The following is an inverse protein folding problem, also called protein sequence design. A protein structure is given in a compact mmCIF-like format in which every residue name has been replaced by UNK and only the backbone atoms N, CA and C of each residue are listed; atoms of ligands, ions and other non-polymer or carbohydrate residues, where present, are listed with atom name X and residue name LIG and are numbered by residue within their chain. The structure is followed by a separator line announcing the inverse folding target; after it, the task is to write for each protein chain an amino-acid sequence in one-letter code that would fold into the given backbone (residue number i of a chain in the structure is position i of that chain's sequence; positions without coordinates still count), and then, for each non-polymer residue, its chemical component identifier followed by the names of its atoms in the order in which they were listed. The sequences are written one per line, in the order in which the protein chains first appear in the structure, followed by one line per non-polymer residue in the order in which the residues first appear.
data_IF_036664877321
#
_entry.id   IF_036664877321
#
_cell.length_a   1.000
_cell.length_b   1.000
_cell.length_c   1.000
_cell.angle_alpha   90.00
_cell.angle_beta   90.00
_cell.angle_gamma   90.00
#
_symmetry.space_group_name_H-M   'P 1'
#
loop_
_entity.id
_entity.type
_entity.pdbx_description
1 polymer ?
#
# COMPACT_ATOMS: atom_id res chain seq x y z
N UNK A 1 -18.85 -38.98 5.23
CA UNK A 1 -18.10 -38.95 3.57
C UNK A 1 -18.18 -40.30 3.04
N UNK A 2 -18.12 -40.41 2.17
CA UNK A 2 -18.35 -41.58 1.73
C UNK A 2 -17.78 -40.96 -0.26
N UNK A 3 -15.85 -41.88 -0.29
CA UNK A 3 -15.92 -41.49 -1.84
C UNK A 3 -15.28 -42.84 -2.17
N UNK A 4 -15.87 -42.60 -3.46
CA UNK A 4 -15.89 -44.08 -4.74
C UNK A 4 -14.53 -44.38 -4.67
N UNK A 5 -13.13 -43.72 -4.63
CA UNK A 5 -11.87 -43.58 -4.65
C UNK A 5 -11.70 -44.90 -3.60
N UNK A 6 -12.07 -45.02 -2.47
CA UNK A 6 -11.71 -46.19 -1.33
C UNK A 6 -12.96 -46.89 -0.90
N UNK A 7 -13.69 -46.37 -1.69
CA UNK A 7 -15.08 -47.59 -1.46
C UNK A 7 -15.45 -48.63 -2.44
N UNK A 8 -14.94 -49.56 -2.70
CA UNK A 8 -15.16 -51.01 -3.52
C UNK A 8 -16.32 -51.40 -2.89
N UNK A 9 -17.25 -51.68 -3.14
CA UNK A 9 -18.48 -51.73 -3.37
C UNK A 9 -18.43 -53.61 -3.81
N UNK A 10 -18.94 -54.03 -2.77
CA UNK A 10 -18.78 -55.59 -3.06
C UNK A 10 -20.69 -55.93 -3.53
N UNK A 11 -20.26 -56.53 -4.99
CA UNK A 11 -21.66 -57.02 -5.55
C UNK A 11 -21.61 -58.92 -5.28
N UNK A 12 -22.64 -58.77 -5.22
CA UNK A 12 -22.97 -60.44 -5.63
C UNK A 12 -24.07 -60.33 -6.73
N UNK A 13 -23.26 -60.67 -7.46
CA UNK A 13 -23.96 -60.76 -9.26
C UNK A 13 -25.68 -61.50 -9.26
N UNK A 14 -25.88 -62.56 -7.93
CA UNK A 14 -26.79 -63.28 -7.97
C UNK A 14 -27.73 -62.94 -6.60
N UNK A 15 -27.35 -61.36 -6.19
CA UNK A 15 -28.20 -60.86 -5.19
C UNK A 15 -27.90 -59.30 -5.25
N UNK A 16 -29.01 -58.24 -5.66
CA UNK A 16 -28.75 -56.94 -6.19
C UNK A 16 -28.83 -56.80 -4.45
N UNK A 17 -29.63 -56.83 -3.33
CA UNK A 17 -29.42 -56.47 -1.94
C UNK A 17 -27.99 -56.60 -1.11
N UNK A 18 -27.08 -57.18 -2.30
CA UNK A 18 -25.78 -58.18 -1.24
C UNK A 18 -24.56 -56.78 -1.07
N UNK A 19 -25.27 -55.30 -1.35
CA UNK A 19 -24.48 -54.21 -1.91
C UNK A 19 -23.71 -53.62 -0.24
N UNK A 20 -22.47 -55.09 -0.26
CA UNK A 20 -22.33 -54.19 1.06
C UNK A 20 -20.32 -53.58 1.24
N UNK A 21 -20.22 -52.23 2.17
CA UNK A 21 -18.92 -51.34 2.05
C UNK A 21 -18.23 -52.39 2.26
N UNK A 22 -17.17 -52.96 1.35
CA UNK A 22 -16.04 -53.87 1.43
C UNK A 22 -15.16 -53.67 2.88
N UNK A 23 -15.17 -52.47 3.50
CA UNK A 23 -13.97 -51.70 4.37
C UNK A 23 -13.84 -50.62 4.87
N UNK A 24 -14.22 -50.96 6.35
CA UNK A 24 -14.18 -49.38 6.84
C UNK A 24 -13.25 -48.98 6.71
N UNK A 25 -13.15 -47.21 6.62
CA UNK A 25 -11.72 -46.63 6.32
C UNK A 25 -10.91 -46.98 7.90
N UNK A 26 -9.68 -46.97 7.77
CA UNK A 26 -8.56 -46.94 8.80
C UNK A 26 -8.86 -45.11 9.50
N UNK A 27 -8.37 -45.14 10.81
CA UNK A 27 -8.06 -44.28 11.31
C UNK A 27 -7.21 -42.95 10.54
N UNK A 28 -6.37 -43.63 10.00
CA UNK A 28 -5.36 -43.28 8.85
C UNK A 28 -5.74 -42.63 7.67
N UNK A 29 -6.81 -43.30 7.15
CA UNK A 29 -7.31 -43.15 6.06
C UNK A 29 -8.51 -42.10 6.65
N UNK A 30 -9.03 -42.07 7.70
CA UNK A 30 -10.09 -41.11 7.57
C UNK A 30 -9.27 -39.56 7.78
N UNK A 31 -7.68 -39.72 8.81
CA UNK A 31 -7.60 -38.36 8.58
C UNK A 31 -6.30 -37.59 7.56
N UNK A 32 -6.29 -38.70 6.57
CA UNK A 32 -5.89 -38.96 5.22
C UNK A 32 -6.86 -37.72 4.91
N UNK A 33 -8.01 -38.29 4.27
CA UNK A 33 -8.95 -37.61 3.64
C UNK A 33 -9.36 -36.24 4.50
N UNK A 34 -9.45 -36.20 5.64
CA UNK A 34 -9.78 -35.04 6.18
C UNK A 34 -8.41 -33.75 5.87
N UNK A 35 -7.59 -34.55 6.02
CA UNK A 35 -6.40 -33.56 5.74
C UNK A 35 -6.53 -33.18 4.53
N UNK A 36 -6.72 -33.43 3.67
CA UNK A 36 -6.90 -33.51 1.85
C UNK A 36 -8.46 -32.54 1.69
N UNK A 37 -9.14 -32.90 2.33
CA UNK A 37 -10.50 -31.98 2.50
C UNK A 37 -10.02 -30.50 2.84
N UNK A 38 -9.43 -30.19 3.97
CA UNK A 38 -8.58 -29.16 4.59
C UNK A 38 -7.96 -27.93 3.28
N UNK A 39 -6.74 -28.89 2.83
CA UNK A 39 -6.02 -28.69 1.91
C UNK A 39 -6.67 -28.08 0.65
N UNK A 40 -7.83 -28.58 0.43
CA UNK A 40 -8.88 -28.01 -0.74
C UNK A 40 -9.20 -27.10 -0.48
N UNK A 41 -9.85 -26.72 0.95
CA UNK A 41 -10.37 -25.49 1.04
C UNK A 41 -9.41 -24.27 1.70
N UNK A 42 -8.08 -24.51 1.98
CA UNK A 42 -7.15 -23.68 1.58
C UNK A 42 -6.58 -22.87 0.26
N UNK A 43 -6.57 -24.10 -0.65
CA UNK A 43 -6.56 -23.66 -2.27
C UNK A 43 -7.63 -22.52 -2.82
N UNK A 44 -8.66 -23.32 -2.33
CA UNK A 44 -10.10 -22.58 -2.59
C UNK A 44 -10.13 -21.14 -1.76
N UNK A 45 -9.67 -20.71 -0.64
CA UNK A 45 -9.67 -19.33 -0.42
C UNK A 45 -8.40 -18.81 -0.91
N UNK A 46 -7.59 -19.30 -0.57
CA UNK A 46 -6.41 -18.87 -1.44
C UNK A 46 -6.95 -18.06 -2.88
N UNK A 47 -7.61 -19.19 -3.68
CA UNK A 47 -7.99 -18.60 -5.29
C UNK A 47 -9.08 -17.13 -4.97
N UNK A 48 -9.13 -16.78 -3.70
CA UNK A 48 -10.25 -15.35 -3.61
C UNK A 48 -9.65 -14.20 -2.91
N UNK A 49 -8.41 -14.81 -2.17
CA UNK A 49 -7.74 -13.69 -1.17
C UNK A 49 -6.32 -13.68 -1.49
N UNK A 50 -6.05 -13.99 -2.34
CA UNK A 50 -4.51 -14.87 -2.94
C UNK A 50 -4.05 -13.61 -3.38
N UNK A 51 -5.07 -13.05 -4.19
CA UNK A 51 -4.62 -11.88 -5.46
C UNK A 51 -4.49 -10.18 -3.68
N UNK A 52 -5.30 -10.31 -3.12
CA UNK A 52 -5.15 -9.44 -1.70
C UNK A 52 -3.75 -9.65 -0.87
N UNK A 53 -3.64 -10.86 -0.70
CA UNK A 53 -2.49 -11.17 -0.15
C UNK A 53 -1.14 -10.79 -0.98
N UNK A 54 -1.37 -11.40 -2.44
CA UNK A 54 -0.10 -10.75 -2.62
C UNK A 54 -0.13 -9.58 -3.09
N UNK A 55 -1.12 -8.71 -3.18
CA UNK A 55 -0.95 -7.13 -3.23
C UNK A 55 -0.53 -6.53 -1.85
N UNK A 56 -0.73 -7.22 -0.83
CA UNK A 56 -0.25 -6.96 0.37
C UNK A 56 1.33 -6.93 -0.05
N UNK A 57 1.53 -7.95 0.07
CA UNK A 57 2.89 -8.30 0.09
C UNK A 57 4.04 -7.16 -0.66
N UNK A 58 3.19 -7.19 -1.90
CA UNK A 58 3.80 -6.11 -3.16
C UNK A 58 3.82 -4.46 -2.56
N UNK A 59 2.81 -4.65 -1.33
CA UNK A 59 3.18 -3.12 -0.50
C UNK A 59 4.12 -2.92 0.11
N UNK A 60 4.31 -4.27 1.28
CA UNK A 60 5.64 -4.07 2.02
C UNK A 60 6.97 -4.50 1.66
N UNK A 61 6.62 -5.16 0.52
CA UNK A 61 8.35 -5.34 -0.23
C UNK A 61 8.35 -4.15 -1.01
N UNK A 62 7.83 -3.47 -1.73
CA UNK A 62 7.77 -2.06 -2.00
C UNK A 62 8.30 -1.15 -1.28
N UNK A 63 7.61 -0.91 -0.19
CA UNK A 63 8.27 0.04 1.00
C UNK A 63 9.62 -0.34 1.83
N UNK A 64 9.98 -2.08 1.85
CA UNK A 64 11.17 -2.49 2.03
C UNK A 64 12.59 -1.88 1.42
N UNK A 65 12.21 -1.83 -0.20
CA UNK A 65 12.76 -1.51 -1.22
C UNK A 65 13.12 0.00 -0.62
N UNK A 66 12.44 0.97 -0.37
CA UNK A 66 12.59 2.18 -0.24
C UNK A 66 13.47 2.72 1.19
N UNK A 67 13.19 1.89 2.13
CA UNK A 67 13.33 1.70 3.00
C UNK A 67 15.41 1.45 3.23
N UNK A 68 16.20 0.55 2.01
CA UNK A 68 16.92 0.39 1.70
C UNK A 68 17.91 1.58 0.74
N UNK A 69 16.92 2.21 -0.01
CA UNK A 69 17.42 2.61 -1.05
C UNK A 69 17.61 4.41 -0.68
N UNK A 70 18.28 5.24 -1.16
CA UNK A 70 18.12 6.35 -1.04
C UNK A 70 16.69 7.33 -1.97
N UNK A 71 16.34 8.19 -1.43
CA UNK A 71 15.15 8.86 -1.22
C UNK A 71 14.90 10.16 -0.92
N UNK A 72 13.99 10.77 -1.25
CA UNK A 72 13.50 12.49 -0.83
C UNK A 72 11.87 12.23 -0.64
N UNK A 73 11.71 12.72 0.51
CA UNK A 73 9.86 13.10 0.60
C UNK A 73 9.76 14.70 0.56
N UNK A 74 8.92 15.07 -0.36
CA UNK A 74 8.64 16.10 -0.71
C UNK A 74 7.05 16.33 -0.61
N UNK A 75 6.39 17.17 0.15
CA UNK A 75 4.62 17.89 0.28
C UNK A 75 4.68 19.45 0.05
N UNK A 76 4.20 19.91 -0.34
CA UNK A 76 3.45 21.27 -0.58
C UNK A 76 2.08 21.82 -0.41
N UNK A 77 2.41 22.39 0.65
CA UNK A 77 0.38 22.83 0.55
C UNK A 77 0.68 24.36 -0.22
N UNK A 78 -1.26 24.60 -0.94
CA UNK A 78 -1.39 25.69 -1.36
C UNK A 78 -2.30 26.26 -1.38
N UNK A 79 -2.42 27.42 -2.36
CA UNK A 79 -3.85 27.86 -2.42
C UNK A 79 -5.15 27.13 -2.84
N UNK A 80 -5.26 26.52 -3.00
CA UNK A 80 -6.71 25.58 -3.45
C UNK A 80 -6.17 24.19 -4.34
N UNK A 81 -7.11 23.74 -4.97
CA UNK A 81 -6.82 22.08 -5.57
C UNK A 81 -6.44 22.68 -7.16
N UNK A 82 -7.23 23.47 -7.27
CA UNK A 82 -6.86 23.41 -9.34
C UNK A 82 -6.73 25.19 -9.35
N UNK A 83 -5.48 25.39 -10.23
CA UNK A 83 -4.97 26.59 -10.76
C UNK A 83 -3.97 27.16 -9.77
N UNK A 84 -3.44 26.22 -8.81
CA UNK A 84 -2.95 26.62 -7.58
C UNK A 84 -1.68 27.21 -7.64
N UNK A 85 -1.16 28.19 -6.87
CA UNK A 85 -0.02 28.51 -5.95
C UNK A 85 0.45 27.71 -4.93
N UNK A 86 2.40 27.47 -5.03
CA UNK A 86 2.64 27.00 -3.36
C UNK A 86 2.28 27.84 -2.82
N UNK A 87 2.52 27.71 -1.40
CA UNK A 87 2.36 28.72 -0.20
C UNK A 87 3.34 27.69 1.02
N UNK A 88 3.75 26.40 0.80
CA UNK A 88 4.66 25.94 1.55
C UNK A 88 5.09 24.71 1.01
N UNK A 89 6.44 24.52 0.49
CA UNK A 89 7.15 23.60 0.33
C UNK A 89 8.06 23.15 1.48
N UNK A 90 7.91 21.39 1.73
CA UNK A 90 9.02 20.72 2.47
C UNK A 90 9.77 19.65 1.60
N UNK A 91 11.16 19.46 2.12
CA UNK A 91 11.67 18.07 1.12
C UNK A 91 12.73 18.03 2.70
N UNK A 92 12.74 16.42 3.02
CA UNK A 92 13.13 15.44 3.47
C UNK A 92 13.80 14.21 2.91
N UNK A 93 14.87 13.86 3.47
CA UNK A 93 15.69 12.83 3.00
C UNK A 93 15.40 11.28 3.68
N UNK A 94 16.11 10.24 3.57
CA UNK A 94 15.66 9.29 4.20
C UNK A 94 16.17 8.68 5.41
N UNK A 95 16.94 9.90 5.91
CA UNK A 95 17.45 9.91 7.32
C UNK A 95 16.66 11.11 8.24
N UNK A 96 15.34 11.77 7.47
CA UNK A 96 14.42 12.52 8.35
C UNK A 96 15.22 13.97 8.24
N UNK A 97 16.17 14.09 7.69
CA UNK A 97 17.30 15.37 7.58
C UNK A 97 16.35 16.32 6.43
N UNK A 98 15.95 17.46 6.79
CA UNK A 98 14.95 18.77 6.21
C UNK A 98 16.06 19.26 5.75
N UNK A 99 16.06 19.23 4.36
CA UNK A 99 16.61 19.80 2.90
C UNK A 99 16.23 21.33 2.32
N UNK A 100 14.85 21.27 2.51
CA UNK A 100 14.03 22.63 2.42
C UNK A 100 12.67 22.50 3.11
N UNK A 101 12.65 23.38 4.41
CA UNK A 101 11.12 23.62 4.55
C UNK A 101 10.98 25.28 4.72
N UNK A 102 9.65 25.90 3.78
CA UNK A 102 9.66 26.89 3.37
C UNK A 102 8.45 27.64 3.40
N UNK A 103 7.73 28.59 3.74
CA UNK A 103 6.84 29.35 3.55
C UNK A 103 7.06 29.88 1.67
N UNK A 104 6.51 29.66 0.86
CA UNK A 104 6.63 30.77 -0.46
C UNK A 104 5.70 31.41 -0.61
N UNK A 105 5.52 33.01 -1.10
CA UNK A 105 4.73 33.83 -1.31
C UNK A 105 3.88 33.52 -2.91
N UNK A 106 2.79 33.35 -2.83
CA UNK A 106 1.86 33.06 -3.95
C UNK A 106 1.86 34.42 -4.61
N UNK A 107 1.71 34.58 -5.81
CA UNK A 107 0.89 35.96 -6.41
C UNK A 107 -0.48 36.28 -6.06
N UNK A 108 -1.26 35.38 -5.72
CA UNK A 108 -2.57 35.33 -5.28
C UNK A 108 -2.87 35.46 -4.05
N UNK A 109 -4.42 35.56 -3.63
CA UNK A 109 -4.39 35.28 -2.43
C UNK A 109 -5.12 34.36 -1.49
N UNK A 110 -4.59 33.45 -0.71
CA UNK A 110 -4.94 32.48 -0.23
C UNK A 110 -6.78 32.52 0.28
N UNK A 111 -7.54 31.49 -0.33
CA UNK A 111 -8.93 31.72 0.05
C UNK A 111 -9.01 31.19 1.83
N UNK A 112 -10.16 31.68 2.51
CA UNK A 112 -10.33 31.70 3.91
C UNK A 112 -10.45 30.22 4.19
N UNK A 113 -11.24 29.17 2.99
CA UNK A 113 -11.60 28.05 3.26
C UNK A 113 -10.37 27.02 3.31
N UNK A 114 -9.41 27.19 2.63
CA UNK A 114 -7.90 26.89 2.29
C UNK A 114 -7.42 26.87 3.41
N UNK A 115 -6.99 28.53 4.14
CA UNK A 115 -6.34 28.68 5.49
C UNK A 115 -6.94 27.71 6.31
N UNK A 116 -8.05 27.00 6.51
CA UNK A 116 -8.58 26.59 7.37
C UNK A 116 -8.03 24.90 7.73
N UNK A 117 -7.60 24.77 6.73
CA UNK A 117 -7.07 23.33 6.12
C UNK A 117 -6.02 23.24 6.74
N UNK A 118 -4.57 24.57 6.33
CA UNK A 118 -3.31 23.92 6.38
C UNK A 118 -2.70 25.19 7.47
N UNK A 119 -3.75 26.08 7.98
CA UNK A 119 -3.51 26.97 9.16
C UNK A 119 -2.61 28.56 8.29
N UNK A 120 -2.39 28.26 7.36
CA UNK A 120 -0.98 29.03 6.69
C UNK A 120 -1.96 30.40 6.02
N UNK A 121 -1.84 32.02 6.92
CA UNK A 121 -2.56 33.14 6.62
C UNK A 121 -2.01 33.98 5.45
N UNK A 122 -2.38 34.42 5.03
CA UNK A 122 -1.80 35.76 3.71
C UNK A 122 -0.90 36.77 4.12
N UNK A 123 -1.12 36.96 5.70
CA UNK A 123 0.27 37.75 6.37
C UNK A 123 1.51 36.84 6.76
N UNK A 124 0.96 35.58 6.98
CA UNK A 124 2.55 34.79 7.17
C UNK A 124 3.24 35.00 5.71
N UNK A 125 2.82 34.66 4.59
CA UNK A 125 3.36 34.76 3.12
C UNK A 125 4.21 36.12 2.87
N UNK A 126 3.68 37.07 3.29
CA UNK A 126 3.26 37.86 2.52
C UNK A 126 5.61 38.74 2.37
N UNK A 127 6.09 38.33 3.64
CA UNK A 127 7.25 38.84 3.41
C UNK A 127 7.92 37.10 3.14
N UNK A 128 7.39 36.13 2.80
CA UNK A 128 8.29 34.69 2.43
C UNK A 128 8.82 34.53 0.83
N UNK A 129 9.97 34.03 1.10
CA UNK A 129 10.21 34.61 -1.02
C UNK A 129 9.62 33.79 -1.58
N UNK A 130 9.25 34.01 -2.69
CA UNK A 130 8.50 33.71 -4.07
C UNK A 130 9.34 32.49 -4.60
N UNK A 131 8.56 31.40 -5.45
CA UNK A 131 9.22 30.53 -6.24
C UNK A 131 10.53 30.55 -6.35
N UNK A 132 10.40 32.12 -7.37
CA UNK A 132 12.16 31.61 -7.86
C UNK A 132 12.88 31.89 -7.46
N UNK A 133 12.95 32.46 -6.13
CA UNK A 133 14.00 32.50 -5.10
C UNK A 133 14.09 31.23 -4.53
N UNK A 134 13.62 30.26 -4.62
CA UNK A 134 13.81 28.48 -3.98
C UNK A 134 14.04 27.97 -4.84
N UNK A 135 14.05 28.17 -6.23
CA UNK A 135 13.59 27.31 -7.38
C UNK A 135 15.15 26.56 -7.36
N UNK A 136 16.09 27.11 -7.77
CA UNK A 136 17.46 26.83 -7.58
C UNK A 136 18.32 25.91 -7.10
N UNK A 137 17.64 26.10 -4.83
CA UNK A 137 17.95 24.97 -4.40
C UNK A 137 16.86 23.71 -4.67
N UNK A 138 15.60 24.33 -4.84
CA UNK A 138 14.77 23.05 -5.02
C UNK A 138 15.14 21.96 -6.58
N UNK A 139 15.71 22.53 -7.37
CA UNK A 139 16.38 22.07 -8.07
C UNK A 139 17.40 21.27 -8.09
N UNK A 140 18.48 21.88 -7.59
CA UNK A 140 19.57 21.20 -7.39
C UNK A 140 18.95 19.73 -6.10
N UNK A 141 18.30 20.07 -5.33
CA UNK A 141 17.87 19.12 -4.60
C UNK A 141 17.12 18.02 -5.46
N UNK A 142 16.40 18.39 -6.23
CA UNK A 142 15.15 17.34 -6.32
C UNK A 142 15.60 16.91 -8.14
N UNK A 143 16.74 17.37 -8.72
CA UNK A 143 17.47 16.94 -10.34
C UNK A 143 17.66 15.47 -9.96
N UNK A 144 16.45 14.42 -11.01
CA UNK A 144 17.48 13.21 -11.10
C UNK A 144 17.51 12.30 -9.75
N UNK A 145 16.62 12.65 -8.85
CA UNK A 145 16.17 11.59 -7.47
C UNK A 145 15.00 11.24 -7.46
N UNK A 146 14.97 10.05 -7.00
CA UNK A 146 13.73 8.80 -6.40
C UNK A 146 13.25 10.41 -5.20
N UNK A 147 11.55 10.76 -5.33
CA UNK A 147 11.28 11.60 -4.85
C UNK A 147 9.79 10.55 -4.53
N UNK A 148 9.35 10.41 -3.19
CA UNK A 148 8.25 9.70 -2.40
C UNK A 148 7.40 10.89 -2.25
N UNK A 149 6.29 10.97 -3.15
CA UNK A 149 5.00 12.12 -2.84
C UNK A 149 3.58 11.37 -2.23
N UNK A 150 3.37 11.34 -0.94
CA UNK A 150 2.02 10.77 -0.66
C UNK A 150 1.09 10.96 -2.03
N UNK A 151 0.55 12.18 -2.74
CA UNK A 151 -0.55 11.89 -3.61
C UNK A 151 0.60 12.98 -4.83
N UNK A 152 1.76 11.94 -5.62
CA UNK A 152 1.83 12.28 -6.92
C UNK A 152 1.35 13.00 -7.94
N UNK A 153 -0.08 12.85 -8.04
CA UNK A 153 -0.79 13.23 -8.85
C UNK A 153 -1.22 14.52 -8.78
N UNK A 154 -0.91 15.17 -7.48
CA UNK A 154 -0.98 16.37 -6.53
C UNK A 154 0.18 17.32 -7.03
N UNK A 155 0.84 16.95 -6.35
CA UNK A 155 1.94 17.65 -5.81
C UNK A 155 3.41 18.26 -7.22
N UNK A 156 3.54 16.99 -8.04
CA UNK A 156 3.65 17.23 -9.03
C UNK A 156 3.89 17.91 -10.29
N UNK A 157 2.39 17.30 -10.84
CA UNK A 157 1.91 19.01 -11.38
C UNK A 157 1.95 20.26 -11.17
N UNK A 158 1.84 20.65 -9.94
CA UNK A 158 1.89 21.66 -9.27
C UNK A 158 3.24 22.06 -9.24
N UNK A 159 3.71 21.39 -9.31
CA UNK A 159 5.74 22.13 -9.44
C UNK A 159 6.45 22.59 -10.60
N UNK A 160 5.15 21.50 -11.45
CA UNK A 160 5.43 21.79 -13.14
C UNK A 160 4.87 23.36 -13.79
N UNK A 161 3.62 23.40 -13.10
CA UNK A 161 3.17 24.67 -13.08
C UNK A 161 3.47 25.81 -12.71
N UNK A 162 4.20 25.85 -11.23
CA UNK A 162 5.45 26.55 -10.82
C UNK A 162 6.61 27.11 -12.33
N UNK A 163 6.99 26.24 -12.15
CA UNK A 163 7.81 26.48 -13.30
C UNK A 163 7.46 26.78 -14.31
N UNK A 164 6.42 26.38 -15.10
CA UNK A 164 5.96 27.31 -16.10
C UNK A 164 5.33 28.59 -15.87
N UNK A 165 4.94 28.71 -14.66
CA UNK A 165 4.28 30.25 -14.63
C UNK A 165 5.30 30.85 -14.38
N UNK A 166 6.54 30.73 -13.34
CA UNK A 166 7.95 31.45 -13.78
C UNK A 166 8.88 31.52 -14.90
N UNK A 167 8.36 30.88 -15.96
CA UNK A 167 9.39 30.94 -17.41
C UNK A 167 10.70 30.08 -16.73
N UNK A 168 10.69 29.29 -16.00
CA UNK A 168 11.37 28.53 -15.19
C UNK A 168 11.34 27.32 -16.08
N UNK A 169 13.39 26.22 -16.43
CA UNK A 169 12.81 24.99 -17.10
C UNK A 169 12.75 24.08 -15.70
N UNK A 170 11.69 22.87 -16.54
CA UNK A 170 11.34 22.19 -15.14
C UNK A 170 12.13 20.69 -14.95
N UNK A 171 11.95 20.87 -13.47
CA UNK A 171 13.11 20.03 -12.71
C UNK A 171 12.61 18.42 -13.13
N UNK A 172 13.52 17.93 -13.49
CA UNK A 172 13.22 16.41 -13.69
C UNK A 172 13.35 15.52 -12.40
N UNK A 173 12.75 14.88 -11.75
CA UNK A 173 12.73 14.12 -11.04
C UNK A 173 11.89 12.89 -11.11
N UNK A 174 12.06 11.40 -10.48
CA UNK A 174 11.18 10.50 -10.42
C UNK A 174 10.34 10.50 -9.29
N UNK A 175 9.24 10.62 -9.45
CA UNK A 175 8.22 10.78 -8.15
C UNK A 175 7.61 9.64 -8.32
N UNK A 176 7.00 8.98 -7.02
CA UNK A 176 6.45 7.91 -6.40
C UNK A 176 5.55 7.44 -6.02
N UNK A 177 4.32 7.46 -6.34
CA UNK A 177 2.79 7.73 -4.87
C UNK A 177 3.07 6.90 -4.09
N UNK A 178 3.12 7.30 -2.91
CA UNK A 178 3.02 6.52 -1.45
C UNK A 178 1.50 6.01 -1.18
N UNK A 179 0.55 6.81 -1.12
CA UNK A 179 -0.91 6.60 -1.21
C UNK A 179 -1.50 5.33 -2.08
N UNK A 180 -0.81 5.37 -3.02
CA UNK A 180 -1.54 4.10 -4.67
C UNK A 180 -0.90 2.80 -3.11
N UNK A 181 0.37 2.60 -2.93
CA UNK A 181 0.96 1.15 -2.08
C UNK A 181 0.44 1.70 -0.78
N UNK A 182 0.05 2.64 -0.13
CA UNK A 182 -0.60 2.64 1.15
C UNK A 182 -1.72 1.99 1.18
N UNK A 183 -2.86 2.25 0.03
CA UNK A 183 -4.41 2.30 0.04
C UNK A 183 -4.18 0.66 -0.14
N UNK A 184 -3.45 -0.29 -0.83
CA UNK A 184 -3.06 -1.46 -1.17
C UNK A 184 -2.52 -2.31 -0.10
N UNK A 185 -1.54 -1.70 0.55
CA UNK A 185 -1.19 -2.09 1.91
C UNK A 185 -2.61 -2.37 3.20
N UNK A 186 -3.66 -0.95 3.43
CA UNK A 186 -5.00 -1.07 4.07
C UNK A 186 -5.54 -2.28 3.56
N UNK A 187 -5.43 -2.39 2.33
CA UNK A 187 -6.54 -3.53 1.98
C UNK A 187 -8.11 -3.63 1.43
N UNK A 188 -8.38 -2.33 2.02
CA UNK A 188 -10.38 -1.69 1.76
C UNK A 188 -10.43 -1.47 0.59
N UNK A 189 -10.56 -2.97 0.07
CA UNK A 189 -11.55 -2.73 -1.27
C UNK A 189 -12.45 -1.97 -1.56
N UNK A 190 -12.75 -1.53 -2.95
CA UNK A 190 -14.42 -0.90 -3.16
C UNK A 190 -14.52 -1.65 -4.52
N UNK A 191 -15.54 -2.47 -4.81
CA UNK A 191 -16.21 -3.24 -5.27
C UNK A 191 -16.89 -2.48 -6.95
N UNK A 192 -17.26 -1.22 -6.25
CA UNK A 192 -17.61 0.20 -7.11
C UNK A 192 -16.52 0.42 -8.13
N UNK A 193 -15.48 0.90 -7.50
CA UNK A 193 -14.19 1.46 -8.11
C UNK A 193 -13.80 0.42 -9.08
N UNK A 194 -13.52 -0.67 -8.17
CA UNK A 194 -13.18 -2.12 -8.73
C UNK A 194 -11.24 -1.85 -8.52
N UNK A 195 -10.82 -0.98 -7.14
CA UNK A 195 -9.84 -0.33 -6.88
C UNK A 195 -9.80 -0.55 -5.31
N UNK A 196 -8.72 -0.46 -4.33
CA UNK A 196 -8.40 0.15 -3.31
C UNK A 196 -8.52 1.50 -3.02
N UNK A 197 -9.58 1.60 -2.32
CA UNK A 197 -9.61 2.88 -1.51
C UNK A 197 -8.49 3.46 -0.53
N UNK A 198 -8.27 4.82 -1.53
CA UNK A 198 -7.61 5.97 -0.89
C UNK A 198 -7.64 5.94 0.40
N UNK A 199 -6.59 6.58 1.44
CA UNK A 199 -6.58 6.02 2.87
C UNK A 199 -5.71 7.89 2.70
N UNK A 200 -6.32 8.71 3.84
CA UNK A 200 -6.18 9.58 4.70
C UNK A 200 -4.84 9.64 5.31
N UNK A 201 -3.77 10.35 4.79
CA UNK A 201 -2.66 10.47 4.88
C UNK A 201 -2.40 10.73 6.86
N UNK A 202 -3.69 11.91 7.13
CA UNK A 202 -3.81 12.00 8.80
C UNK A 202 -2.28 12.85 8.99
N UNK A 203 -1.96 13.85 8.29
CA UNK A 203 -0.94 14.62 8.50
C UNK A 203 -1.51 15.73 9.31
N UNK A 204 -0.61 16.47 9.48
CA UNK A 204 -0.25 18.18 10.41
C UNK A 204 -1.15 19.55 9.41
N UNK A 205 -1.49 18.91 8.17
CA UNK A 205 -1.61 19.93 7.14
C UNK A 205 -0.43 21.44 6.87
N UNK A 206 0.28 20.50 7.21
CA UNK A 206 1.90 21.43 7.46
C UNK A 206 3.02 20.54 6.32
N UNK A 207 3.61 20.81 5.25
CA UNK A 207 4.24 20.30 4.58
C UNK A 207 5.22 19.51 5.00
N UNK A 208 5.90 20.07 6.26
CA UNK A 208 7.05 19.12 6.96
C UNK A 208 6.36 18.20 7.92
N UNK A 209 5.07 18.50 8.07
CA UNK A 209 4.22 17.45 9.21
C UNK A 209 3.62 16.01 8.84
N UNK A 210 3.29 16.34 6.94
CA UNK A 210 3.02 15.86 6.33
C UNK A 210 4.43 14.69 5.82
N UNK A 211 5.34 15.19 5.40
CA UNK A 211 6.73 14.75 4.84
C UNK A 211 6.87 13.62 6.11
N UNK A 212 6.79 14.02 7.73
CA UNK A 212 7.62 12.87 8.37
C UNK A 212 6.14 12.07 8.73
N UNK A 213 4.73 12.23 8.45
CA UNK A 213 3.89 11.31 9.02
C UNK A 213 4.04 10.11 7.51
N UNK A 214 4.41 10.61 6.08
CA UNK A 214 4.73 10.14 4.94
C UNK A 214 5.62 9.28 5.15
N UNK A 215 6.37 9.33 5.66
CA UNK A 215 7.79 8.34 5.99
C UNK A 215 7.56 7.49 7.06
N UNK A 216 6.78 7.72 8.26
CA UNK A 216 6.13 7.03 9.03
C UNK A 216 5.05 5.56 8.94
N UNK A 217 4.63 6.63 7.11
CA UNK A 217 3.12 5.02 6.50
C UNK A 217 4.22 4.23 5.96
N UNK A 218 5.58 5.24 5.45
CA UNK A 218 6.28 3.99 4.76
C UNK A 218 7.36 3.11 5.85
N UNK A 219 7.86 3.64 7.17
CA UNK A 219 8.24 2.72 8.13
C UNK A 219 6.85 1.75 8.86
N UNK A 220 6.22 2.32 8.75
CA UNK A 220 5.51 1.21 8.81
C UNK A 220 4.47 -0.23 7.93
N UNK A 221 4.81 0.14 7.19
CA UNK A 221 4.16 -0.34 5.58
C UNK A 221 5.73 -1.81 5.37
N UNK A 222 6.69 -0.69 5.81
CA UNK A 222 8.13 -1.88 5.99
C UNK A 222 8.17 -2.79 7.21
N UNK A 223 7.77 -2.39 7.89
CA UNK A 223 8.21 -2.96 9.39
C UNK A 223 7.13 -4.22 9.53
N UNK A 224 5.93 -4.17 8.60
CA UNK A 224 4.84 -4.94 8.41
C UNK A 224 5.25 -6.14 8.20
N UNK A 225 5.52 -7.44 8.68
CA UNK A 225 5.50 -8.82 8.00
C UNK A 225 4.43 -9.96 7.76
N UNK A 226 4.06 -9.99 6.22
CA UNK A 226 3.06 -11.23 6.24
C UNK A 226 4.20 -12.49 6.44
N UNK A 227 3.79 -13.40 7.39
CA UNK A 227 3.81 -14.43 7.51
C UNK A 227 2.65 -14.89 7.09
N UNK A 228 2.50 -15.29 5.86
CA UNK A 228 1.50 -16.07 5.44
C UNK A 228 1.20 -17.39 5.60
N UNK A 229 2.23 -18.31 6.38
CA UNK A 229 2.28 -19.34 7.23
C UNK A 229 1.42 -19.58 7.91
N UNK A 230 1.78 -18.49 8.95
CA UNK A 230 1.09 -17.98 10.15
C UNK A 230 -0.01 -17.33 10.36
N UNK A 231 -0.75 -16.73 9.50
CA UNK A 231 -1.77 -16.13 9.02
C UNK A 231 -2.80 -17.24 8.43
N UNK A 232 -2.78 -18.33 7.61
CA UNK A 232 -3.44 -19.19 7.21
C UNK A 232 -3.35 -20.28 8.49
N UNK A 233 -2.25 -20.26 8.70
CA UNK A 233 -2.42 -21.66 10.63
C UNK A 233 -3.05 -20.75 11.68
N UNK A 234 -3.51 -19.63 11.74
CA UNK A 234 -4.55 -18.65 12.82
C UNK A 234 -5.79 -19.17 12.09
N UNK A 235 -6.02 -19.08 10.83
CA UNK A 235 -7.48 -19.09 10.12
C UNK A 235 -7.73 -20.75 10.46
N UNK A 236 -6.66 -21.43 10.40
CA UNK A 236 -6.89 -22.96 10.04
C UNK A 236 -6.50 -23.96 11.71
N UNK A 237 -6.41 -22.63 12.34
CA UNK A 237 -5.68 -23.28 13.84
C UNK A 237 -6.25 -24.30 14.26
N UNK A 238 -7.62 -24.41 14.30
CA UNK A 238 -8.50 -25.83 14.88
C UNK A 238 -8.47 -26.60 13.39
N UNK A 239 -7.85 -26.80 12.47
CA UNK A 239 -7.61 -27.83 11.19
C UNK A 239 -6.58 -28.90 11.97
N UNK A 240 -6.38 -30.35 11.25
CA UNK A 240 -5.54 -31.24 11.94
C UNK A 240 -4.32 -30.83 10.98
N UNK A 241 -3.87 -30.11 10.53
CA UNK A 241 -2.44 -29.50 9.49
C UNK A 241 -1.58 -29.45 10.78
N UNK A 242 -0.57 -29.46 10.07
CA UNK A 242 0.52 -28.51 10.83
C UNK A 242 1.12 -27.46 10.25
N UNK A 243 1.90 -26.66 10.45
CA UNK A 243 2.34 -25.18 9.91
C UNK A 243 3.39 -25.56 8.63
N UNK A 244 4.00 -26.49 8.57
CA UNK A 244 4.71 -27.10 7.25
C UNK A 244 3.89 -27.93 6.23
N UNK A 245 2.81 -28.69 6.35
CA UNK A 245 1.56 -28.89 6.01
C UNK A 245 0.93 -27.58 5.06
N UNK A 246 0.84 -26.85 6.56
CA UNK A 246 0.07 -25.52 4.97
C UNK A 246 0.63 -24.47 4.54
N UNK A 247 2.03 -24.76 4.69
CA UNK A 247 2.91 -24.00 3.70
C UNK A 247 3.28 -25.06 2.64
N UNK A 248 3.22 -25.90 2.18
CA UNK A 248 3.12 -26.52 1.09
C UNK A 248 2.25 -26.25 0.33
N UNK A 249 1.00 -25.94 1.01
CA UNK A 249 -0.20 -25.64 -0.03
C UNK A 249 -0.04 -24.06 -0.41
N UNK A 250 0.94 -23.73 -0.75
CA UNK A 250 0.78 -22.05 -0.96
C UNK A 250 2.12 -22.21 -2.14
N UNK A 251 3.12 -23.30 -1.35
CA UNK A 251 4.53 -23.75 -2.51
C UNK A 251 4.09 -24.56 -4.12
N UNK A 252 2.73 -24.72 -4.06
CA UNK A 252 2.45 -25.56 -5.20
C UNK A 252 1.38 -25.28 -6.08
#
# INVERSE_FOLDING_TARGET
MITRKYTLLLFDIKDSNSVKSKRQLTKKQKLGLEKGRIKREIKQFLNHEYDRILDYNRAVKWANKWRNDKFLILDTETTGLENTEIIEIAVINQDKQILINTLVKPACFIPYEVIKIHSITNEMVADAPCFTNIYDRLKEILSNQNVLIYNTSFDHPIINSECRRNELPRINFNSHCLMEMYAIFMGEYSGYYDDYKWQPLNGGHRALDDCLRAFEVLEEMADSTIDIVEYLYDIFSDSILTKEEICHCYQE
#
